data_IF_594711067649
#
_entry.id   IF_594711067649
#
_cell.length_a   1.000
_cell.length_b   1.000
_cell.length_c   1.000
_cell.angle_alpha   90.00
_cell.angle_beta   90.00
_cell.angle_gamma   90.00
#
_symmetry.space_group_name_H-M   'P 1'
#
loop_
_entity.id
_entity.type
_entity.pdbx_description
1 polymer ?
#
# COMPACT_ATOMS: atom_id res chain seq x y z
N UNK A 1 21.99 -24.56 -50.79
CA UNK A 1 21.18 -25.64 -50.32
C UNK A 1 21.05 -24.64 -48.96
N UNK A 2 20.34 -24.25 -48.40
CA UNK A 2 19.59 -23.74 -47.18
C UNK A 2 19.38 -24.67 -46.19
N UNK A 3 19.84 -24.99 -45.22
CA UNK A 3 18.58 -25.59 -43.87
C UNK A 3 20.20 -25.51 -42.43
N UNK A 4 20.59 -24.33 -41.96
CA UNK A 4 20.86 -24.11 -40.80
C UNK A 4 19.39 -24.90 -39.49
N UNK A 5 19.34 -25.83 -39.11
CA UNK A 5 18.32 -26.04 -38.49
C UNK A 5 18.85 -26.08 -36.58
N UNK A 6 18.31 -25.08 -36.05
CA UNK A 6 17.48 -25.25 -34.73
C UNK A 6 18.21 -25.95 -33.37
N UNK A 7 19.59 -25.46 -33.21
CA UNK A 7 20.15 -26.33 -31.99
C UNK A 7 19.80 -25.42 -30.62
N UNK A 8 19.27 -26.25 -29.92
CA UNK A 8 18.85 -25.48 -28.74
C UNK A 8 19.11 -25.10 -27.68
N UNK A 9 18.80 -23.82 -27.17
CA UNK A 9 19.44 -23.62 -25.62
C UNK A 9 18.88 -24.42 -24.66
N UNK A 10 19.08 -25.58 -24.71
CA UNK A 10 18.91 -25.65 -22.97
C UNK A 10 20.55 -25.47 -22.00
N UNK A 11 19.55 -24.67 -21.08
CA UNK A 11 20.46 -24.41 -19.93
C UNK A 11 21.76 -24.75 -19.98
N UNK A 12 22.63 -23.73 -19.97
CA UNK A 12 23.91 -23.29 -19.93
C UNK A 12 23.59 -23.24 -18.31
N UNK A 13 24.13 -24.15 -17.38
CA UNK A 13 23.82 -23.82 -15.96
C UNK A 13 25.40 -22.45 -15.88
N UNK A 14 24.71 -21.23 -15.32
CA UNK A 14 26.32 -20.14 -15.03
C UNK A 14 26.49 -20.58 -14.04
N UNK A 15 27.47 -19.68 -13.76
CA UNK A 15 28.72 -19.99 -13.00
C UNK A 15 28.27 -19.86 -11.68
N UNK A 16 28.73 -20.14 -10.35
CA UNK A 16 28.56 -19.69 -9.20
C UNK A 16 29.03 -18.04 -8.87
N UNK A 17 30.10 -17.44 -9.87
CA UNK A 17 30.22 -15.99 -9.53
C UNK A 17 28.95 -15.42 -10.79
N UNK A 18 28.72 -15.48 -11.56
CA UNK A 18 27.63 -15.59 -12.55
C UNK A 18 26.46 -15.23 -12.15
N UNK A 19 26.17 -16.17 -11.25
CA UNK A 19 24.71 -16.14 -10.42
C UNK A 19 25.05 -14.88 -9.29
N UNK A 20 26.13 -15.40 -8.58
CA UNK A 20 26.13 -13.98 -7.54
C UNK A 20 26.41 -12.56 -8.03
N UNK A 21 26.99 -12.49 -9.49
CA UNK A 21 26.79 -11.45 -10.49
C UNK A 21 25.32 -10.85 -10.56
N UNK A 22 24.41 -11.68 -11.19
CA UNK A 22 23.53 -11.17 -11.75
C UNK A 22 22.62 -10.99 -10.13
N UNK A 23 22.73 -11.78 -9.41
CA UNK A 23 21.77 -11.79 -7.84
C UNK A 23 22.19 -10.27 -7.08
N UNK A 24 23.79 -9.94 -7.13
CA UNK A 24 24.38 -8.61 -6.75
C UNK A 24 23.11 -7.29 -7.16
N UNK A 25 23.54 -7.52 -8.92
CA UNK A 25 23.12 -6.34 -9.87
C UNK A 25 21.45 -5.83 -9.96
N UNK A 26 20.73 -7.43 -9.60
CA UNK A 26 19.66 -7.42 -8.99
C UNK A 26 19.30 -6.59 -7.40
N UNK A 27 20.30 -6.69 -6.59
CA UNK A 27 20.12 -6.37 -5.70
C UNK A 27 19.20 -4.56 -5.19
N UNK A 28 17.98 -4.96 -5.05
CA UNK A 28 16.89 -3.76 -5.03
C UNK A 28 17.28 -2.32 -5.60
N UNK A 29 18.14 -2.22 -4.51
CA UNK A 29 18.21 -0.15 -4.51
C UNK A 29 18.84 0.12 -6.04
N UNK A 30 19.42 -1.12 -6.94
CA UNK A 30 19.97 -1.11 -8.81
C UNK A 30 18.73 -0.92 -9.95
N UNK A 31 17.62 -1.49 -9.12
CA UNK A 31 16.61 -1.57 -10.16
C UNK A 31 16.15 -0.50 -10.59
N UNK A 32 15.77 -0.09 -12.04
CA UNK A 32 15.19 0.46 -12.43
C UNK A 32 13.74 0.97 -11.86
N UNK A 33 12.75 0.20 -11.22
CA UNK A 33 11.83 -0.39 -10.91
C UNK A 33 11.63 0.09 -9.23
N UNK A 34 12.89 0.06 -8.33
CA UNK A 34 12.96 0.68 -7.49
C UNK A 34 12.61 1.96 -7.37
N UNK A 35 11.48 2.27 -6.32
CA UNK A 35 10.46 3.36 -5.72
C UNK A 35 10.89 3.70 -4.39
N UNK A 36 12.47 3.27 -4.46
CA UNK A 36 12.69 3.90 -2.68
C UNK A 36 12.14 2.77 -1.61
N UNK A 37 11.97 1.33 -2.51
CA UNK A 37 11.06 0.43 -1.43
C UNK A 37 9.83 0.70 -1.37
N UNK A 38 8.81 1.71 -1.91
CA UNK A 38 7.65 2.06 -1.88
C UNK A 38 7.15 1.06 -3.03
N UNK A 39 6.42 -0.05 -2.61
CA UNK A 39 4.91 -0.88 -3.06
C UNK A 39 3.97 -0.50 -3.08
N UNK A 40 2.70 -0.98 -3.98
CA UNK A 40 1.07 -0.62 -3.75
C UNK A 40 0.72 -2.07 -3.14
N UNK A 41 -0.18 -2.27 -2.37
CA UNK A 41 -0.56 -3.62 -2.05
C UNK A 41 -1.94 -3.57 -2.99
N UNK A 42 -2.67 -4.80 -2.76
CA UNK A 42 -3.68 -5.22 -3.89
C UNK A 42 -4.69 -4.43 -3.35
N UNK A 43 -5.02 -3.98 -2.44
CA UNK A 43 -6.14 -3.37 -1.72
C UNK A 43 -5.68 -1.16 -2.20
N UNK A 44 -4.93 -1.00 -2.84
CA UNK A 44 -4.37 0.18 -2.90
C UNK A 44 -3.48 1.17 -2.15
N UNK A 45 -3.26 0.67 -1.14
CA UNK A 45 -2.55 1.28 -0.13
C UNK A 45 -0.44 1.01 -0.12
N UNK A 46 -0.27 2.17 -0.07
CA UNK A 46 1.17 2.53 -0.42
C UNK A 46 1.99 2.00 0.88
N UNK A 47 2.76 1.02 0.61
CA UNK A 47 3.73 0.46 1.68
C UNK A 47 5.09 0.89 1.40
N UNK A 48 5.42 0.93 2.82
CA UNK A 48 7.13 1.61 2.72
C UNK A 48 7.81 0.56 3.11
N UNK A 49 9.28 0.07 2.99
CA UNK A 49 10.11 -1.06 3.16
C UNK A 49 10.43 0.00 4.09
N UNK A 50 10.36 -0.42 5.74
CA UNK A 50 11.06 -0.09 6.83
C UNK A 50 11.35 -1.47 8.00
N UNK A 51 12.32 -2.26 7.85
CA UNK A 51 12.50 -3.26 8.23
C UNK A 51 12.09 -3.41 9.74
N UNK A 52 12.79 -2.34 10.40
CA UNK A 52 13.20 -2.43 11.91
C UNK A 52 11.77 -1.70 12.14
N UNK A 53 11.24 -2.05 11.85
CA UNK A 53 9.59 -0.51 12.14
C UNK A 53 9.01 -2.25 12.74
N UNK A 54 8.37 -1.94 14.45
CA UNK A 54 8.51 -3.30 15.31
C UNK A 54 6.85 -3.45 14.44
N UNK A 55 6.02 -2.85 13.91
CA UNK A 55 4.55 -2.89 13.10
C UNK A 55 5.06 -3.44 11.91
N UNK A 56 6.18 -3.71 11.28
CA UNK A 56 6.06 -4.03 10.00
C UNK A 56 6.06 -5.65 9.31
N UNK A 57 5.38 -5.97 8.51
CA UNK A 57 4.81 -6.68 8.11
C UNK A 57 5.87 -7.88 7.99
N UNK A 58 5.86 -9.28 7.65
CA UNK A 58 6.81 -10.30 7.14
C UNK A 58 8.31 -10.08 6.59
N UNK A 59 7.60 -8.96 5.35
CA UNK A 59 8.37 -8.73 4.77
C UNK A 59 8.85 -7.31 4.52
N UNK A 60 8.65 -6.79 5.92
CA UNK A 60 9.79 -5.57 6.36
C UNK A 60 8.75 -4.57 5.96
N UNK A 61 7.61 -4.81 5.43
CA UNK A 61 6.75 -3.35 5.00
C UNK A 61 6.06 -2.68 6.12
N UNK A 62 5.58 -1.43 5.93
CA UNK A 62 4.42 -0.67 6.77
C UNK A 62 3.66 0.06 5.87
N UNK A 63 1.95 0.21 6.24
CA UNK A 63 1.33 1.38 4.88
C UNK A 63 2.25 3.04 5.94
N UNK A 64 2.17 3.38 4.16
CA UNK A 64 2.33 4.57 4.07
C UNK A 64 2.01 5.85 4.98
N UNK A 65 0.94 5.57 5.23
CA UNK A 65 -0.30 6.49 6.57
C UNK A 65 -0.02 6.16 7.52
N UNK A 66 0.30 4.87 7.68
CA UNK A 66 0.90 4.91 9.52
C UNK A 66 1.75 5.67 9.68
N UNK A 67 2.66 5.51 9.04
CA UNK A 67 4.10 6.21 9.20
C UNK A 67 3.62 8.01 9.08
N UNK A 68 2.78 7.99 8.52
CA UNK A 68 2.96 9.61 8.61
C UNK A 68 2.17 10.05 9.65
N UNK A 69 0.86 9.43 10.36
CA UNK A 69 0.48 9.42 11.22
C UNK A 69 1.63 9.46 12.86
N UNK A 70 2.05 8.38 12.82
CA UNK A 70 3.56 8.23 13.69
C UNK A 70 4.15 9.49 13.90
N UNK A 71 4.89 9.47 12.79
CA UNK A 71 6.05 10.93 12.68
C UNK A 71 5.25 12.28 12.88
N UNK A 72 3.99 12.31 12.65
CA UNK A 72 2.94 13.63 12.98
C UNK A 72 2.76 13.69 14.71
N UNK A 73 2.41 12.00 15.16
CA UNK A 73 2.37 11.97 16.63
C UNK A 73 3.75 12.79 17.40
N UNK A 74 4.51 11.51 16.87
CA UNK A 74 5.80 11.57 17.75
C UNK A 74 6.04 10.22 18.26
N UNK A 75 5.09 9.16 18.05
CA UNK A 75 5.25 7.92 18.67
C UNK A 75 4.62 6.86 17.68
N UNK A 76 4.69 5.29 17.70
CA UNK A 76 4.46 4.46 17.45
C UNK A 76 2.91 4.33 17.08
N UNK A 77 2.11 4.07 16.48
CA UNK A 77 0.43 3.73 16.59
C UNK A 77 0.12 2.29 17.63
N UNK A 78 -0.66 1.85 18.48
CA UNK A 78 -1.06 0.58 18.81
C UNK A 78 -1.85 -0.03 18.00
N UNK A 79 -1.88 -1.28 17.54
CA UNK A 79 -2.32 -2.41 17.11
C UNK A 79 -3.95 -2.09 16.88
N UNK A 80 -4.16 -1.34 17.72
CA UNK A 80 -6.06 -1.10 17.78
C UNK A 80 -6.49 0.30 17.30
N UNK A 81 -5.52 1.08 16.91
CA UNK A 81 -5.58 2.66 16.41
C UNK A 81 -5.71 2.10 14.84
N UNK A 82 -6.58 3.02 14.28
CA UNK A 82 -6.93 3.23 12.63
C UNK A 82 -6.75 4.10 12.17
N UNK A 83 -6.13 4.11 10.73
CA UNK A 83 -5.92 5.33 10.51
C UNK A 83 -6.98 5.32 9.16
N UNK A 84 -7.56 6.61 9.21
CA UNK A 84 -8.47 6.32 7.51
C UNK A 84 -8.20 7.82 6.45
N UNK A 85 -8.51 7.58 5.78
CA UNK A 85 -8.65 8.61 4.42
C UNK A 85 -9.66 9.25 4.12
N UNK A 86 -10.13 10.61 4.28
CA UNK A 86 -11.33 11.12 4.34
C UNK A 86 -12.05 11.63 3.06
N UNK A 87 -10.83 11.35 2.28
CA UNK A 87 -11.38 11.64 0.58
C UNK A 87 -11.87 10.38 0.58
N UNK A 88 -11.34 9.11 0.94
CA UNK A 88 -11.09 8.27 0.33
C UNK A 88 -10.39 7.05 -0.86
N UNK A 89 -9.64 8.01 -1.06
CA UNK A 89 -8.20 8.10 -1.87
C UNK A 89 -6.72 6.91 -0.97
N UNK A 90 -6.77 6.62 -1.11
CA UNK A 90 -5.95 5.55 -0.35
C UNK A 90 -3.99 5.50 -0.32
N UNK A 91 -3.94 6.58 -1.81
CA UNK A 91 -2.73 7.08 -2.51
C UNK A 91 -2.77 8.57 -1.89
N UNK A 92 -3.60 9.15 -1.04
CA UNK A 92 -3.00 10.41 -0.80
C UNK A 92 -3.18 10.90 0.74
N UNK A 93 -1.60 10.22 1.26
CA UNK A 93 -1.26 10.41 2.61
C UNK A 93 -1.02 11.54 3.23
N UNK A 94 -1.43 12.54 2.67
CA UNK A 94 -1.46 14.15 3.23
C UNK A 94 -1.91 13.92 4.67
N UNK A 95 -1.43 14.43 6.00
CA UNK A 95 -1.59 14.36 7.27
C UNK A 95 -3.26 15.52 7.24
N UNK A 96 -3.80 15.91 6.47
CA UNK A 96 -5.00 16.75 6.44
C UNK A 96 -5.97 16.30 5.93
N UNK A 97 -5.73 15.05 5.20
CA UNK A 97 -6.64 13.66 4.80
C UNK A 97 -6.63 12.66 5.08
N UNK A 98 -5.51 12.74 6.70
CA UNK A 98 -5.93 11.47 7.65
C UNK A 98 -6.61 11.04 8.55
N UNK A 99 -7.30 10.77 9.55
CA UNK A 99 -8.01 10.76 10.48
C UNK A 99 -7.44 9.50 11.38
N UNK A 100 -7.07 9.78 12.45
CA UNK A 100 -6.63 8.49 13.56
C UNK A 100 -8.17 8.19 14.33
N UNK A 101 -8.63 6.88 14.43
CA UNK A 101 -9.12 6.63 15.44
C UNK A 101 -8.75 5.57 16.40
N UNK A 102 -8.73 5.70 17.87
CA UNK A 102 -8.32 4.91 18.88
C UNK A 102 -9.04 3.35 18.69
N UNK A 103 -10.13 3.16 18.35
CA UNK A 103 -10.24 1.69 18.05
C UNK A 103 -11.14 1.17 16.86
N UNK A 104 -11.12 0.12 16.05
CA UNK A 104 -12.22 -0.34 15.35
C UNK A 104 -13.12 -0.21 15.66
N UNK A 105 -13.81 0.03 16.53
CA UNK A 105 -14.85 0.26 16.44
C UNK A 105 -15.61 1.78 16.25
N UNK A 106 -14.78 2.74 17.09
CA UNK A 106 -15.12 4.12 16.50
C UNK A 106 -15.33 4.22 15.29
N UNK A 107 -13.90 3.61 14.53
CA UNK A 107 -14.10 3.66 12.67
C UNK A 107 -15.49 3.51 12.40
N UNK A 108 -15.87 2.41 12.70
CA UNK A 108 -16.86 1.73 11.71
C UNK A 108 -18.05 2.13 12.29
N UNK A 109 -18.46 2.91 13.79
CA UNK A 109 -19.40 4.18 14.28
C UNK A 109 -19.60 5.07 13.23
N UNK A 110 -17.95 5.21 12.91
CA UNK A 110 -18.19 7.17 12.55
C UNK A 110 -18.92 6.84 10.63
N UNK A 111 -18.24 5.82 10.26
CA UNK A 111 -18.52 5.24 8.62
C UNK A 111 -20.05 5.00 8.56
N UNK A 112 -20.68 4.34 9.31
CA UNK A 112 -22.34 3.80 9.79
C UNK A 112 -22.96 4.88 9.77
N UNK A 113 -22.85 6.07 10.23
CA UNK A 113 -23.33 7.42 10.96
C UNK A 113 -23.21 8.59 9.29
N UNK A 114 -22.19 8.17 8.78
CA UNK A 114 -21.83 9.03 7.76
C UNK A 114 -22.70 8.09 6.17
N UNK A 115 -22.43 6.86 6.12
CA UNK A 115 -23.49 6.24 5.42
C UNK A 115 -25.06 6.53 5.20
N UNK A 116 -25.47 6.46 7.20
CA UNK A 116 -27.09 7.01 7.57
C UNK A 116 -27.39 8.35 6.39
N UNK A 117 -26.78 8.95 6.82
CA UNK A 117 -26.48 10.87 6.59
C UNK A 117 -26.85 11.06 5.29
N UNK A 118 -25.81 10.05 4.24
CA UNK A 118 -25.93 10.41 2.92
C UNK A 118 -27.25 9.75 2.62
N UNK A 119 -27.58 8.35 2.62
CA UNK A 119 -28.94 7.74 2.24
C UNK A 119 -30.17 8.77 2.86
N UNK A 120 -30.31 9.55 3.94
CA UNK A 120 -31.26 10.39 4.13
C UNK A 120 -31.70 11.52 3.20
N UNK A 121 -30.27 11.90 3.10
CA UNK A 121 -30.24 13.27 2.06
C UNK A 121 -30.28 12.49 0.37
N UNK A 122 -30.26 11.51 0.12
CA UNK A 122 -30.57 10.59 -1.04
C UNK A 122 -32.16 10.80 -1.04
N UNK A 123 -32.87 10.82 -0.33
CA UNK A 123 -34.14 10.19 0.12
C UNK A 123 -35.04 11.39 -0.06
N UNK A 124 -34.41 12.70 0.83
CA UNK A 124 -34.97 13.56 0.54
C UNK A 124 -35.01 14.18 -0.48
N UNK A 125 -33.83 14.16 -1.63
CA UNK A 125 -33.76 14.67 -3.25
C UNK A 125 -34.86 14.24 -3.72
N UNK A 126 -34.89 12.83 -3.35
CA UNK A 126 -36.03 12.37 -4.85
C UNK A 126 -37.21 12.50 -4.21
N UNK A 127 -37.70 12.79 -2.92
CA UNK A 127 -39.12 12.97 -2.66
C UNK A 127 -39.64 14.52 -2.71
N UNK A 128 -38.78 15.49 -2.92
CA UNK A 128 -38.96 17.01 -3.61
C UNK A 128 -38.98 16.98 -5.08
N UNK A 129 -38.85 15.82 -5.71
CA UNK A 129 -38.82 15.69 -7.82
C UNK A 129 -40.46 14.89 -7.60
N UNK A 130 -41.32 14.58 -6.59
CA UNK A 130 -41.98 14.00 -6.85
C UNK A 130 -43.38 14.79 -6.56
N UNK A 131 -43.12 16.31 -7.00
CA UNK A 131 -44.68 17.18 -6.90
C UNK A 131 -44.04 17.95 -8.30
#
# INVERSE_FOLDING_TARGET
MKNQKYAHWKGKKFTEEHRRKMSLSHRLEKSHFWKGGRIIDKDGYILVLVPVHPFANQNGYVREHRLVVEKYIGRYLTPDEVVHHINHKKDDNRIENLRLYVSSSLHLKDEWKNKERKMTRWNKKHESKAI
#
